data_IF_474367880866
#
_entry.id   IF_474367880866
#
_cell.length_a   1.000
_cell.length_b   1.000
_cell.length_c   1.000
_cell.angle_alpha   90.00
_cell.angle_beta   90.00
_cell.angle_gamma   90.00
#
_symmetry.space_group_name_H-M   'P 1'
#
loop_
_entity.id
_entity.type
_entity.pdbx_description
1 polymer ?
#
# COMPACT_ATOMS: atom_id res chain seq x y z
N UNK A 1 4.71 -7.69 3.07
CA UNK A 1 4.47 -6.74 2.04
C UNK A 1 2.99 -6.34 1.72
N UNK A 2 2.53 -5.35 2.29
CA UNK A 2 1.73 -4.95 1.18
C UNK A 2 1.29 -4.61 -0.33
N UNK A 3 0.14 -4.79 -0.90
CA UNK A 3 -0.10 -4.25 -2.49
C UNK A 3 0.33 -2.83 -1.73
N UNK A 4 0.88 -1.96 -2.77
CA UNK A 4 1.56 -0.69 -2.85
C UNK A 4 1.00 0.39 -4.18
N UNK A 5 0.92 -0.45 -4.90
CA UNK A 5 0.67 0.39 -6.55
C UNK A 5 -0.49 0.20 -6.69
N UNK A 6 -1.48 -0.45 -6.60
CA UNK A 6 -3.23 -0.07 -6.63
C UNK A 6 -3.46 1.21 -5.43
N UNK A 7 -2.61 1.83 -4.49
CA UNK A 7 -3.14 3.11 -3.45
C UNK A 7 -1.94 4.37 -4.15
N UNK A 8 -0.79 3.65 -4.94
CA UNK A 8 -0.37 4.72 -5.67
C UNK A 8 -1.33 5.28 -6.87
N UNK A 9 -1.90 4.67 -7.38
CA UNK A 9 -2.85 4.36 -8.77
C UNK A 9 -3.80 5.08 -8.27
N UNK A 10 -4.50 4.59 -6.84
CA UNK A 10 -5.38 5.93 -6.80
C UNK A 10 -5.11 7.44 -5.90
N UNK A 11 -3.76 7.28 -5.91
CA UNK A 11 -3.39 8.57 -5.29
C UNK A 11 -3.09 9.19 -6.34
N UNK A 12 -2.27 9.23 -7.92
CA UNK A 12 -2.63 9.92 -9.21
C UNK A 12 -3.91 10.27 -9.50
N UNK A 13 -4.80 9.61 -9.43
CA UNK A 13 -6.20 10.15 -9.78
C UNK A 13 -7.11 10.87 -9.01
N UNK A 14 -6.44 10.86 -7.88
CA UNK A 14 -6.74 11.42 -6.79
C UNK A 14 -6.99 13.14 -6.25
N UNK A 15 -5.65 13.25 -6.17
CA UNK A 15 -4.63 13.98 -6.06
C UNK A 15 -5.48 15.31 -6.47
N UNK A 16 -5.31 15.38 -8.52
CA UNK A 16 -5.93 16.60 -9.25
C UNK A 16 -7.47 16.99 -8.49
N UNK A 17 -8.19 16.01 -8.10
CA UNK A 17 -9.37 16.34 -7.08
C UNK A 17 -9.88 16.89 -6.14
N UNK A 18 -8.62 16.97 -5.40
CA UNK A 18 -8.82 18.00 -3.82
C UNK A 18 -7.83 18.64 -3.96
N UNK A 19 -6.71 18.79 -4.80
CA UNK A 19 -5.76 19.63 -4.71
C UNK A 19 -5.80 20.62 -5.79
N UNK A 20 -6.44 20.48 -6.95
CA UNK A 20 -6.56 21.15 -8.18
C UNK A 20 -5.25 21.48 -8.87
N UNK A 21 -5.12 22.50 -9.29
CA UNK A 21 -3.97 23.22 -9.80
C UNK A 21 -3.06 24.17 -8.72
N UNK A 22 -2.39 23.04 -8.05
CA UNK A 22 -1.39 24.14 -6.99
C UNK A 22 0.36 23.95 -7.31
N UNK A 23 0.50 25.42 -7.07
CA UNK A 23 1.74 25.34 -7.60
C UNK A 23 2.99 24.72 -6.59
N UNK A 24 2.30 23.78 -5.38
CA UNK A 24 4.12 23.27 -4.91
C UNK A 24 4.10 21.21 -5.69
N UNK A 25 2.61 21.67 -6.61
CA UNK A 25 2.01 20.38 -7.04
C UNK A 25 3.08 18.99 -7.35
N UNK A 26 4.60 18.98 -7.21
CA UNK A 26 5.48 18.09 -7.60
C UNK A 26 5.87 17.62 -5.99
N UNK A 27 5.60 18.31 -5.37
CA UNK A 27 6.39 18.03 -3.93
C UNK A 27 5.17 17.75 -2.86
N UNK A 28 3.88 18.45 -3.22
CA UNK A 28 2.67 18.06 -2.47
C UNK A 28 2.09 16.62 -3.10
N UNK A 29 2.47 16.35 -4.83
CA UNK A 29 1.85 15.00 -5.02
C UNK A 29 2.66 13.65 -4.33
N UNK A 30 4.18 13.87 -4.42
CA UNK A 30 4.78 13.30 -3.95
C UNK A 30 4.81 13.01 -2.12
N UNK A 31 4.12 14.10 -1.70
CA UNK A 31 3.56 13.54 -0.39
C UNK A 31 2.39 12.99 -0.28
N UNK A 32 1.78 13.12 -0.77
CA UNK A 32 0.23 12.44 -0.79
C UNK A 32 0.18 11.29 -1.04
N UNK A 33 0.77 11.15 -2.41
CA UNK A 33 1.67 9.68 -2.91
C UNK A 33 1.77 8.93 -1.58
N UNK A 34 3.05 9.43 -0.44
CA UNK A 34 3.60 9.08 0.26
C UNK A 34 2.81 8.51 1.44
N UNK A 35 1.60 9.53 1.86
CA UNK A 35 0.69 9.50 2.87
C UNK A 35 -0.39 8.27 2.11
N UNK A 36 -0.73 8.03 0.96
CA UNK A 36 -1.79 6.20 0.30
C UNK A 36 -0.66 5.34 1.06
N UNK A 37 0.27 5.34 1.33
CA UNK A 37 1.71 4.33 1.63
C UNK A 37 1.57 4.32 3.08
N UNK A 38 1.27 5.78 3.43
CA UNK A 38 1.91 5.42 5.12
C UNK A 38 1.44 4.74 6.10
N UNK A 39 0.44 4.01 6.16
CA UNK A 39 0.36 3.00 7.13
C UNK A 39 0.77 1.29 6.64
N UNK A 40 1.11 1.57 5.18
CA UNK A 40 2.17 0.17 5.32
C UNK A 40 3.50 0.12 5.43
N UNK A 41 4.06 1.32 5.83
CA UNK A 41 5.56 1.44 6.04
C UNK A 41 6.29 0.65 6.89
N UNK A 42 5.59 0.18 7.66
CA UNK A 42 6.35 -0.97 8.67
C UNK A 42 6.03 -2.51 8.18
N UNK A 43 5.25 -2.65 6.97
CA UNK A 43 5.63 -4.02 6.30
C UNK A 43 6.50 -3.98 5.11
N UNK A 44 7.32 -3.17 4.98
CA UNK A 44 8.13 -3.04 3.79
C UNK A 44 9.85 -3.76 4.84
N UNK A 45 10.46 -4.63 4.32
CA UNK A 45 11.85 -4.59 4.95
C UNK A 45 12.61 -4.54 5.92
N UNK A 46 12.82 -3.89 7.34
CA UNK A 46 13.47 -3.46 8.20
C UNK A 46 12.54 -1.76 8.88
N UNK A 47 10.82 -1.96 7.66
CA UNK A 47 9.84 -0.71 8.98
C UNK A 47 9.42 -1.23 10.21
N UNK A 48 9.02 -0.82 10.70
CA UNK A 48 8.20 -0.63 12.06
C UNK A 48 6.84 -1.04 11.70
N UNK A 49 7.04 -2.53 11.54
CA UNK A 49 5.87 -3.51 11.45
C UNK A 49 4.73 -3.47 12.57
N UNK A 50 4.84 -2.92 13.75
CA UNK A 50 3.78 -3.03 14.97
C UNK A 50 3.31 -1.50 14.71
N UNK A 51 3.74 -0.69 14.24
CA UNK A 51 2.75 0.51 13.90
C UNK A 51 1.76 0.28 12.72
N UNK A 52 2.75 -0.26 11.26
CA UNK A 52 1.64 -0.62 10.63
C UNK A 52 0.36 -1.08 11.06
N UNK A 53 0.52 -2.61 11.83
CA UNK A 53 -0.41 -3.67 12.10
C UNK A 53 -1.58 -2.74 12.87
N UNK A 54 -0.72 -1.89 14.03
CA UNK A 54 -1.80 -0.70 14.72
C UNK A 54 -2.76 0.09 13.80
N UNK A 55 -1.72 0.55 13.23
CA UNK A 55 -2.73 1.89 12.03
C UNK A 55 -3.86 0.89 11.53
N UNK A 56 -3.76 -0.05 11.29
CA UNK A 56 -5.36 -0.81 10.68
C UNK A 56 -5.92 -1.58 11.63
N UNK A 57 -5.64 -1.85 12.96
CA UNK A 57 -6.70 -2.36 13.98
C UNK A 57 -7.02 -1.22 14.80
N UNK A 58 -6.56 0.01 15.15
CA UNK A 58 -6.19 0.78 16.18
C UNK A 58 -6.64 2.07 15.93
N UNK A 59 -8.03 2.90 16.46
CA UNK A 59 -8.10 4.58 16.15
C UNK A 59 -7.52 4.99 15.14
N UNK A 60 -7.88 4.37 13.51
CA UNK A 60 -7.36 5.35 12.25
C UNK A 60 -8.31 6.24 12.02
N UNK A 61 -9.37 5.95 12.32
CA UNK A 61 -10.16 7.65 11.60
C UNK A 61 -9.54 8.78 13.03
N UNK A 62 -9.65 8.36 14.30
CA UNK A 62 -9.03 9.61 15.08
C UNK A 62 -7.81 9.76 14.71
N UNK A 63 -6.83 9.12 14.40
CA UNK A 63 -5.42 9.30 14.17
C UNK A 63 -5.03 10.21 12.61
N UNK A 64 -6.39 9.74 12.05
CA UNK A 64 -6.21 10.71 10.62
C UNK A 64 -6.60 11.62 10.60
N UNK A 65 -7.68 12.43 11.61
CA UNK A 65 -7.93 13.56 12.28
C UNK A 65 -6.97 14.01 12.61
N UNK A 66 -6.12 13.77 13.85
CA UNK A 66 -5.16 13.79 14.18
C UNK A 66 -3.95 14.73 13.66
N UNK A 67 -3.56 13.84 12.56
CA UNK A 67 -2.70 14.19 11.49
C UNK A 67 -3.21 15.51 10.97
N UNK A 68 -4.21 15.53 10.16
CA UNK A 68 -5.01 16.72 9.49
C UNK A 68 -4.76 17.63 10.39
N UNK A 69 -5.16 17.69 11.93
CA UNK A 69 -5.19 18.80 12.77
C UNK A 69 -3.79 19.10 13.13
N UNK A 70 -3.08 18.52 13.03
CA UNK A 70 -1.36 18.61 13.86
C UNK A 70 -0.42 19.04 12.35
N UNK A 71 -1.17 19.01 10.86
CA UNK A 71 -0.24 19.26 9.94
C UNK A 71 -0.43 21.19 9.73
N UNK A 72 1.20 21.13 9.13
CA UNK A 72 1.45 22.84 9.54
C UNK A 72 2.20 23.03 7.94
N UNK A 73 2.16 22.36 6.92
CA UNK A 73 2.58 22.65 5.87
C UNK A 73 1.99 22.29 4.89
N UNK A 74 1.53 22.28 3.38
CA UNK A 74 0.74 21.96 2.31
C UNK A 74 1.46 20.06 2.46
N UNK A 75 2.57 20.00 2.27
CA UNK A 75 2.99 18.98 2.17
C UNK A 75 2.69 17.99 3.56
N UNK A 76 2.31 18.53 4.29
CA UNK A 76 2.42 17.94 5.66
C UNK A 76 0.67 17.59 5.69
N UNK A 77 -0.21 18.95 5.26
CA UNK A 77 -1.31 18.39 4.61
C UNK A 77 -1.46 17.53 3.33
N UNK A 78 -0.97 17.33 2.61
CA UNK A 78 -1.19 16.11 1.23
C UNK A 78 -0.97 15.12 2.21
N UNK A 79 0.35 14.93 2.68
CA UNK A 79 0.53 13.54 2.96
C UNK A 79 -0.48 12.86 4.28
N UNK A 80 -1.37 13.78 4.96
CA UNK A 80 -2.21 13.60 5.84
C UNK A 80 -3.77 13.22 4.92
N UNK A 81 -3.64 13.50 3.86
CA UNK A 81 -4.80 13.45 3.04
C UNK A 81 -4.17 12.20 1.90
N UNK A 82 -3.40 12.01 1.93
CA UNK A 82 -2.81 10.69 1.17
C UNK A 82 -3.26 9.50 2.51
N UNK A 83 -3.20 9.61 3.80
CA UNK A 83 -3.23 8.68 4.75
C UNK A 83 -4.25 8.25 4.24
N UNK A 84 -5.63 9.39 4.55
CA UNK A 84 -7.21 9.42 4.21
C UNK A 84 -7.48 8.21 3.22
N UNK A 85 -7.42 8.82 2.01
CA UNK A 85 -7.28 7.93 1.08
C UNK A 85 -6.66 6.33 1.02
N UNK A 86 -5.49 5.90 1.86
CA UNK A 86 -5.20 4.51 2.22
C UNK A 86 -6.30 3.83 3.33
N UNK A 87 -6.86 4.91 3.99
CA UNK A 87 -7.62 4.27 5.46
C UNK A 87 -9.26 4.20 4.08
N UNK A 88 -9.45 4.75 3.27
CA UNK A 88 -11.11 4.71 2.45
C UNK A 88 -9.97 3.58 1.40
N UNK A 89 -9.59 3.09 0.85
CA UNK A 89 -9.09 1.94 -0.22
C UNK A 89 -9.38 0.67 0.67
N UNK A 90 -8.85 0.67 1.78
CA UNK A 90 -8.51 -0.54 2.54
C UNK A 90 -9.99 -1.16 2.93
N UNK A 91 -10.81 -0.10 3.46
CA UNK A 91 -12.31 -0.31 4.11
C UNK A 91 -12.75 -0.78 2.70
N UNK A 92 -12.85 -0.25 1.73
CA UNK A 92 -13.43 -0.82 0.28
C UNK A 92 -12.65 -2.33 -0.12
N UNK A 93 -11.75 -2.50 0.01
CA UNK A 93 -10.46 -3.70 -0.97
C UNK A 93 -10.65 -5.04 0.00
N UNK A 94 -10.35 -4.58 1.27
CA UNK A 94 -9.91 -5.71 2.50
C UNK A 94 -10.80 -6.64 2.74
N UNK A 95 -12.19 -6.18 2.53
CA UNK A 95 -13.17 -6.98 2.86
C UNK A 95 -13.46 -8.17 1.75
N UNK A 96 -13.60 -7.54 0.24
CA UNK A 96 -13.49 -8.55 -0.91
C UNK A 96 -12.07 -9.17 -0.97
N UNK A 97 -11.05 -8.74 -0.52
CA UNK A 97 -9.62 -9.78 -0.39
C UNK A 97 -9.80 -10.65 0.61
N UNK A 98 -10.30 -10.49 2.40
CA UNK A 98 -10.39 -11.49 2.99
C UNK A 98 -11.66 -12.68 2.19
N UNK A 99 -12.91 -12.20 1.86
CA UNK A 99 -13.96 -12.73 1.01
C UNK A 99 -13.03 -14.02 0.00
N UNK A 100 -12.30 -13.46 -0.80
CA UNK A 100 -11.76 -14.01 -1.41
C UNK A 100 -10.71 -14.83 -1.27
N UNK A 101 -9.73 -14.66 -0.45
CA UNK A 101 -9.13 -15.81 0.38
C UNK A 101 -9.68 -16.68 1.14
N UNK A 102 -10.59 -16.30 1.44
CA UNK A 102 -11.64 -17.61 2.30
C UNK A 102 -12.12 -18.87 1.59
N UNK A 103 -12.50 -17.92 0.62
CA UNK A 103 -12.94 -18.93 -0.75
C UNK A 103 -12.31 -20.04 -1.21
N UNK A 104 -10.32 -19.23 -1.18
CA UNK A 104 -9.71 -20.05 -1.79
C UNK A 104 -9.31 -21.35 -0.97
N UNK A 105 -9.21 -20.69 0.48
CA UNK A 105 -9.32 -21.82 1.48
C UNK A 105 -10.05 -22.74 1.83
N UNK A 106 -11.52 -22.53 1.72
CA UNK A 106 -12.34 -23.67 1.41
C UNK A 106 -12.30 -24.53 0.68
N UNK A 107 -12.31 -23.77 -0.60
CA UNK A 107 -11.53 -25.00 -2.03
C UNK A 107 -10.50 -25.64 -1.98
N UNK A 108 -10.28 -26.18 -0.22
CA UNK A 108 -8.61 -26.36 -0.21
C UNK A 108 -7.04 -26.24 -0.79
N UNK A 109 -7.45 -24.88 -1.34
CA UNK A 109 -5.59 -24.20 -1.89
C UNK A 109 -4.66 -24.30 -0.97
N UNK A 110 -3.53 -24.54 -1.11
CA UNK A 110 -2.62 -24.76 -0.33
C UNK A 110 -1.37 -24.09 -0.56
N UNK A 111 -0.60 -23.33 0.18
CA UNK A 111 -0.53 -23.47 1.40
C UNK A 111 -1.70 -22.55 2.40
N UNK A 112 -2.32 -23.85 3.28
CA UNK A 112 -3.32 -23.24 4.36
C UNK A 112 -3.32 -21.93 5.15
N UNK A 113 -2.26 -21.08 4.55
CA UNK A 113 -1.40 -19.98 5.08
C UNK A 113 -2.35 -18.22 4.87
N UNK A 114 -3.40 -18.00 5.35
CA UNK A 114 -4.20 -16.54 4.96
C UNK A 114 -3.55 -15.28 4.74
N UNK A 115 -2.58 -15.15 5.29
CA UNK A 115 -2.00 -13.65 4.51
C UNK A 115 -0.77 -14.12 3.78
N UNK A 116 -0.40 -15.03 3.19
CA UNK A 116 0.22 -15.48 2.06
C UNK A 116 -1.04 -15.39 0.84
N UNK A 117 -1.74 -16.07 0.94
CA UNK A 117 -2.91 -15.74 0.16
C UNK A 117 -3.60 -14.24 -0.30
N UNK A 118 -3.72 -13.51 0.89
CA UNK A 118 -3.60 -12.06 1.02
C UNK A 118 -2.46 -11.40 0.29
N UNK A 119 -0.87 -11.82 0.66
CA UNK A 119 -0.21 -10.73 -0.60
C UNK A 119 -0.10 -11.30 -1.87
N UNK A 120 -0.70 -12.63 -2.01
CA UNK A 120 -0.57 -12.97 -3.46
C UNK A 120 -1.79 -12.13 -4.22
N UNK A 121 -2.60 -12.01 -3.80
CA UNK A 121 -3.58 -11.34 -4.49
C UNK A 121 -3.49 -10.54 -4.52
N UNK A 122 -3.55 -9.40 -3.94
CA UNK A 122 -2.32 -7.92 -3.73
C UNK A 122 -1.55 -7.85 -4.92
N UNK A 123 -0.85 -8.53 -4.95
CA UNK A 123 0.48 -8.45 -5.76
C UNK A 123 -0.13 -8.85 -6.79
N UNK A 124 -0.59 -9.63 -7.31
CA UNK A 124 -1.64 -10.07 -8.20
C UNK A 124 -2.23 -8.78 -9.45
N UNK A 125 -2.82 -7.92 -8.35
CA UNK A 125 -3.66 -6.49 -8.56
C UNK A 125 -2.35 -6.06 -9.21
N UNK A 126 -1.53 -5.79 -8.24
CA UNK A 126 -0.75 -4.50 -8.77
C UNK A 126 0.11 -5.48 -9.84
N UNK A 127 0.26 -6.70 -10.09
CA UNK A 127 0.84 -6.83 -11.45
C UNK A 127 0.35 -6.24 -12.90
N UNK A 128 -0.96 -6.56 -12.81
CA UNK A 128 -2.23 -6.12 -13.38
C UNK A 128 -1.59 -5.22 -13.88
N UNK A 129 -2.46 -4.07 -12.55
CA UNK A 129 -1.97 -2.59 -13.32
C UNK A 129 -0.41 -2.50 -13.46
N UNK A 130 0.64 -2.92 -12.92
CA UNK A 130 1.91 -2.53 -13.70
C UNK A 130 2.09 -2.69 -14.96
N UNK A 131 1.61 -3.93 -15.79
CA UNK A 131 1.24 -4.17 -16.88
C UNK A 131 0.49 -3.53 -17.82
N UNK A 132 -0.60 -2.27 -17.20
CA UNK A 132 -1.05 -1.96 -18.10
C UNK A 132 -0.62 -0.50 -18.59
N UNK A 133 -1.22 -0.28 -20.05
CA UNK A 133 -0.46 1.13 -20.61
C UNK A 133 -0.75 2.29 -20.09
N UNK A 134 0.29 2.86 -19.94
CA UNK A 134 0.38 4.50 -19.72
C UNK A 134 0.54 4.25 -17.84
N UNK A 135 1.31 3.23 -17.00
CA UNK A 135 1.58 3.32 -16.16
C UNK A 135 2.82 3.16 -15.82
N UNK A 136 3.38 4.05 -16.05
CA UNK A 136 5.51 4.16 -16.65
C UNK A 136 5.14 5.26 -15.26
N UNK A 137 4.46 6.13 -15.04
CA UNK A 137 4.78 6.77 -13.76
C UNK A 137 4.73 6.07 -12.42
N UNK A 138 3.67 4.99 -12.27
CA UNK A 138 3.95 4.25 -11.03
C UNK A 138 5.45 3.51 -10.90
N UNK A 139 5.62 3.22 -12.11
CA UNK A 139 7.33 2.17 -12.04
C UNK A 139 8.24 3.55 -11.61
N UNK A 140 7.97 4.72 -11.07
CA UNK A 140 8.70 6.00 -10.84
C UNK A 140 7.94 6.56 -9.56
N UNK A 141 7.19 6.03 -8.74
CA UNK A 141 6.75 6.99 -8.04
C UNK A 141 7.51 7.59 -7.04
N UNK A 142 7.30 8.71 -7.12
CA UNK A 142 7.88 9.69 -6.06
C UNK A 142 7.32 9.91 -5.00
N UNK A 143 8.07 9.67 -3.76
CA UNK A 143 7.42 9.69 -2.50
C UNK A 143 8.44 10.92 -1.44
N UNK A 144 7.53 11.66 -0.61
CA UNK A 144 8.31 12.86 0.06
C UNK A 144 7.64 12.82 1.17
N UNK A 145 8.36 12.01 2.24
CA UNK A 145 7.68 12.12 3.94
C UNK A 145 8.06 13.66 4.43
N UNK A 146 6.54 14.61 4.59
CA UNK A 146 7.42 15.72 4.68
C UNK A 146 8.26 15.60 6.38
N UNK A 147 9.24 16.30 6.48
CA UNK A 147 9.73 17.20 7.78
C UNK A 147 9.96 18.46 8.42
N UNK A 148 9.46 18.33 9.38
CA UNK A 148 9.41 19.93 9.93
C UNK A 148 11.27 20.63 10.23
N UNK A 149 11.08 21.75 10.52
CA UNK A 149 12.59 22.49 10.59
C UNK A 149 12.71 22.11 11.79
N UNK A 150 12.75 21.47 12.61
CA UNK A 150 13.75 20.56 13.83
C UNK A 150 13.91 19.24 13.52
N UNK A 151 13.58 18.57 12.07
CA UNK A 151 13.93 17.47 11.47
C UNK A 151 12.60 16.15 12.13
N UNK A 152 12.24 16.47 13.06
CA UNK A 152 11.35 15.96 13.42
C UNK A 152 9.66 15.70 12.14
N UNK A 153 9.21 14.47 11.81
CA UNK A 153 7.66 13.95 11.28
C UNK A 153 6.71 14.15 11.51
N UNK A 154 5.64 15.10 11.41
CA UNK A 154 4.32 15.02 11.63
C UNK A 154 3.92 13.50 12.16
N UNK A 155 4.53 11.87 11.09
CA UNK A 155 3.77 11.28 11.32
C UNK A 155 4.44 10.87 12.95
N UNK A 156 5.71 10.90 13.13
CA UNK A 156 6.47 11.08 14.10
C UNK A 156 5.98 11.48 16.01
N UNK A 157 5.40 12.59 15.38
CA UNK A 157 4.75 13.54 16.48
C UNK A 157 3.39 13.11 17.66
N UNK A 158 2.08 12.76 16.18
CA UNK A 158 1.10 12.51 16.33
C UNK A 158 0.99 10.89 16.54
N UNK A 159 2.02 9.84 15.85
CA UNK A 159 1.81 8.73 15.90
C UNK A 159 2.30 8.29 17.57
N UNK A 160 3.59 8.86 18.03
CA UNK A 160 4.00 8.86 19.01
C UNK A 160 2.34 9.36 20.38
N UNK A 161 1.76 9.89 20.02
CA UNK A 161 0.59 10.00 20.78
C UNK A 161 -0.54 8.75 21.36
N UNK A 162 -0.72 8.43 19.89
CA UNK A 162 -1.21 7.49 19.41
C UNK A 162 -0.67 5.85 20.10
N UNK A 163 0.45 5.68 19.55
CA UNK A 163 1.22 4.37 19.45
C UNK A 163 2.47 3.88 20.17
N UNK A 164 2.81 5.29 20.63
CA UNK A 164 3.97 5.68 21.67
C UNK A 164 5.32 5.38 21.17
N UNK A 165 6.00 4.19 21.16
CA UNK A 165 7.30 3.96 21.33
C UNK A 165 7.09 3.24 19.55
N UNK A 166 5.87 2.63 19.65
CA UNK A 166 6.18 2.24 18.00
C UNK A 166 5.73 2.88 16.33
N UNK A 167 5.77 4.61 16.99
CA UNK A 167 5.85 5.34 16.31
C UNK A 167 7.33 6.56 16.71
N UNK A 168 8.55 5.90 17.08
CA UNK A 168 9.69 6.62 17.38
C UNK A 168 10.23 7.23 16.13
N UNK A 169 10.70 8.26 16.20
CA UNK A 169 10.98 8.70 15.00
C UNK A 169 12.76 7.91 14.07
N UNK A 170 12.93 7.53 14.91
CA UNK A 170 14.05 6.37 14.04
C UNK A 170 13.63 5.39 13.34
N UNK A 171 12.64 4.96 13.96
CA UNK A 171 11.84 3.94 13.56
C UNK A 171 10.95 4.18 12.50
N UNK A 172 10.42 5.06 11.99
CA UNK A 172 10.01 5.94 11.25
C UNK A 172 10.93 6.12 9.75
N UNK A 173 12.03 6.96 10.23
CA UNK A 173 12.66 6.97 9.19
C UNK A 173 13.49 5.81 8.52
N UNK A 174 13.25 4.59 9.26
CA UNK A 174 14.11 3.32 8.77
C UNK A 174 12.77 2.51 7.54
N UNK A 175 11.49 2.96 7.97
CA UNK A 175 10.55 2.62 7.32
C UNK A 175 10.50 3.33 6.14
N UNK A 176 10.41 4.45 6.11
CA UNK A 176 10.33 5.53 4.90
C UNK A 176 11.36 5.28 3.77
N UNK A 177 12.97 5.04 4.56
CA UNK A 177 13.76 4.65 3.45
C UNK A 177 13.10 2.88 2.84
N UNK A 178 13.13 2.48 3.90
CA UNK A 178 12.77 1.03 3.39
C UNK A 178 11.48 1.08 2.36
N UNK A 179 10.46 1.52 2.70
CA UNK A 179 9.23 1.88 1.52
C UNK A 179 9.78 2.47 -0.28
N UNK A 180 10.76 3.11 0.13
CA UNK A 180 10.89 4.12 -1.12
C UNK A 180 12.32 3.06 -1.73
N UNK A 181 12.79 2.14 -1.09
CA UNK A 181 13.70 1.24 -1.67
C UNK A 181 12.68 -0.04 -2.56
N UNK A 182 11.78 -0.39 -1.44
CA UNK A 182 11.79 -1.63 -2.38
C UNK A 182 10.51 -0.85 -3.23
N UNK A 183 9.68 -0.16 -3.49
CA UNK A 183 8.52 0.59 -4.29
C UNK A 183 9.50 0.95 -6.01
N UNK A 184 10.76 1.38 -5.59
CA UNK A 184 11.91 1.11 -6.79
C UNK A 184 12.69 0.15 -7.43
N UNK A 185 12.18 -1.46 -6.49
CA UNK A 185 12.69 -2.70 -6.65
C UNK A 185 11.58 -3.77 -7.48
N UNK A 186 10.52 -3.90 -6.75
CA UNK A 186 9.23 -4.40 -6.60
C UNK A 186 8.66 -4.86 -8.17
N UNK A 187 8.75 -3.61 -8.87
CA UNK A 187 8.20 -3.43 -10.47
C UNK A 187 8.89 -4.01 -11.17
N UNK A 188 10.73 -4.14 -10.98
CA UNK A 188 11.78 -4.70 -11.52
C UNK A 188 12.01 -6.07 -11.42
N UNK A 189 11.58 -6.65 -9.77
CA UNK A 189 11.53 -7.95 -9.39
C UNK A 189 10.01 -8.99 -10.30
N UNK A 190 9.06 -8.24 -10.35
CA UNK A 190 8.12 -8.92 -10.98
C UNK A 190 8.15 -9.01 -12.56
N UNK A 191 8.57 -8.21 -12.83
CA UNK A 191 9.33 -7.95 -14.15
C UNK A 191 10.40 -9.12 -15.03
N UNK A 192 11.00 -9.20 -13.77
CA UNK A 192 12.38 -10.38 -14.50
C UNK A 192 11.30 -11.65 -13.75
N UNK A 193 10.81 -11.93 -12.60
CA UNK A 193 9.99 -13.08 -12.78
C UNK A 193 9.38 -13.63 -13.73
N UNK A 194 8.97 -12.49 -14.59
CA UNK A 194 7.71 -12.56 -15.79
C UNK A 194 6.32 -12.70 -14.89
N UNK A 195 6.18 -11.92 -14.18
CA UNK A 195 4.94 -11.97 -13.83
C UNK A 195 4.21 -10.51 -14.69
N UNK A 196 4.95 -9.50 -14.88
CA UNK A 196 4.56 -8.45 -15.49
C UNK A 196 5.04 -8.01 -16.72
N UNK A 197 4.08 -7.83 -17.72
CA UNK A 197 5.11 -7.71 -19.54
C UNK A 197 4.28 -6.13 -19.71
N UNK A 198 5.18 -5.52 -20.26
CA UNK A 198 4.90 -4.14 -20.43
C UNK A 198 6.04 -4.28 -21.81
N UNK A 199 4.42 -3.77 -22.67
CA UNK A 199 4.71 -3.42 -24.50
C UNK A 199 5.83 -2.71 -24.28
N UNK A 200 6.80 -3.42 -25.42
CA UNK A 200 8.46 -2.57 -25.87
C UNK A 200 9.04 -2.94 -24.77
N UNK A 201 8.74 -3.70 -23.43
CA UNK A 201 10.10 -4.08 -22.74
C UNK A 201 10.17 -5.60 -22.93
N UNK A 202 11.74 -5.70 -23.16
CA UNK A 202 11.63 -7.34 -23.40
C UNK A 202 12.88 -7.67 -21.93
N UNK A 203 12.26 -8.50 -20.56
CA UNK A 203 13.28 -8.57 -19.86
C UNK A 203 14.30 -9.17 -20.69
N UNK A 204 15.74 -9.26 -19.69
CA UNK A 204 16.92 -10.30 -20.44
C UNK A 204 16.54 -11.41 -20.31
N UNK A 205 16.24 -12.55 -20.97
CA UNK A 205 16.45 -13.47 -21.09
C UNK A 205 16.82 -14.62 -19.92
N UNK A 206 17.92 -14.28 -19.35
CA UNK A 206 19.05 -14.92 -18.82
C UNK A 206 18.33 -14.80 -17.69
N UNK A 207 18.30 -13.16 -17.17
CA UNK A 207 17.39 -12.90 -15.54
C UNK A 207 16.35 -13.39 -15.37
N UNK A 208 15.64 -13.82 -16.57
CA UNK A 208 14.20 -14.17 -16.54
C UNK A 208 14.07 -15.73 -16.62
N UNK A 209 15.26 -16.31 -16.64
CA UNK A 209 15.09 -17.49 -16.76
C UNK A 209 15.48 -18.01 -15.06
N UNK A 210 17.04 -17.09 -14.87
CA UNK A 210 17.06 -17.66 -13.19
C UNK A 210 16.09 -17.26 -12.14
N UNK A 211 15.11 -15.96 -12.58
CA UNK A 211 14.23 -15.54 -11.64
C UNK A 211 13.29 -16.04 -12.05
N UNK A 212 12.73 -16.64 -12.86
CA UNK A 212 11.14 -17.25 -12.75
C UNK A 212 11.63 -18.87 -12.84
N UNK A 213 12.70 -19.56 -13.16
CA UNK A 213 12.59 -20.87 -12.53
C UNK A 213 12.96 -20.82 -11.33
N UNK A 214 13.92 -20.51 -10.61
CA UNK A 214 14.80 -20.76 -9.18
C UNK A 214 14.26 -19.54 -8.51
N UNK A 215 13.56 -18.48 -8.52
CA UNK A 215 12.83 -17.65 -7.57
C UNK A 215 11.38 -18.81 -7.29
N UNK A 216 10.68 -19.14 -8.62
CA UNK A 216 9.37 -19.45 -8.40
C UNK A 216 9.75 -20.76 -7.51
N UNK A 217 10.35 -21.78 -7.52
CA UNK A 217 10.38 -23.06 -7.36
C UNK A 217 11.17 -23.24 -6.15
N UNK A 218 12.15 -22.04 -5.83
CA UNK A 218 12.91 -21.97 -4.14
C UNK A 218 12.23 -21.18 -3.38
N UNK A 219 11.88 -19.79 -4.16
CA UNK A 219 11.21 -18.98 -2.95
C UNK A 219 9.79 -19.15 -2.58
N UNK A 220 9.39 -19.35 -3.33
CA UNK A 220 7.74 -19.74 -4.13
C UNK A 220 7.37 -21.07 -3.13
N UNK A 221 7.89 -22.35 -3.98
CA UNK A 221 7.72 -23.40 -2.94
C UNK A 221 8.20 -23.87 -1.75
N UNK A 222 9.33 -23.89 -1.93
CA UNK A 222 9.82 -24.38 -0.70
C UNK A 222 10.42 -23.65 0.64
N UNK A 223 10.50 -21.96 0.38
CA UNK A 223 10.63 -21.29 1.72
C UNK A 223 9.24 -20.71 1.55
N UNK A 224 8.24 -21.14 1.43
CA UNK A 224 6.37 -20.79 1.72
C UNK A 224 6.73 -21.26 2.90
N UNK A 225 6.83 -22.78 3.55
CA UNK A 225 6.52 -23.27 4.82
C UNK A 225 7.86 -22.29 5.97
N UNK A 226 8.00 -21.32 5.73
CA UNK A 226 8.86 -20.44 6.28
C UNK A 226 8.86 -19.35 6.79
N UNK A 227 7.81 -18.70 8.03
CA UNK A 227 7.20 -17.05 8.17
C UNK A 227 7.89 -16.63 7.53
N UNK A 228 9.38 -16.39 7.80
CA UNK A 228 10.69 -15.15 7.68
C UNK A 228 10.58 -14.83 6.34
N UNK A 229 10.09 -15.96 5.16
CA UNK A 229 9.51 -15.46 4.01
C UNK A 229 8.92 -15.53 3.06
N UNK A 230 7.83 -15.10 3.89
CA UNK A 230 6.09 -15.26 3.39
C UNK A 230 6.27 -14.23 2.27
N UNK A 231 6.76 -12.76 2.69
CA UNK A 231 6.90 -11.92 1.51
C UNK A 231 7.14 -12.17 0.09
N UNK A 232 8.34 -12.73 0.19
CA UNK A 232 9.38 -13.17 -0.83
C UNK A 232 8.32 -14.44 -1.50
N UNK A 233 7.94 -15.49 -0.63
CA UNK A 233 7.02 -16.47 -1.70
C UNK A 233 5.95 -15.67 -2.13
N UNK A 234 5.13 -14.38 -1.39
CA UNK A 234 4.07 -13.94 -2.27
C UNK A 234 4.39 -13.29 -3.79
N UNK A 235 5.26 -12.27 -3.81
CA UNK A 235 6.63 -11.84 -4.57
C UNK A 235 6.80 -12.89 -5.54
N UNK A 236 7.09 -13.96 -5.33
CA UNK A 236 7.20 -15.07 -6.47
C UNK A 236 6.54 -15.95 -7.03
N UNK A 237 5.01 -15.84 -6.44
CA UNK A 237 3.81 -16.30 -7.11
C UNK A 237 2.71 -15.62 -6.75
N UNK A 238 2.59 -14.34 -7.21
CA UNK A 238 1.10 -13.88 -7.02
C UNK A 238 0.21 -14.12 -8.00
N UNK A 239 -0.82 -13.74 -7.16
CA UNK A 239 -2.41 -14.68 -7.97
C UNK A 239 -3.17 -13.77 -8.83
N UNK A 240 -2.25 -13.91 -10.26
CA UNK A 240 -2.74 -12.58 -11.51
C UNK A 240 -4.32 -12.89 -11.32
N UNK A 241 -5.16 -11.91 -11.03
CA UNK A 241 -6.85 -11.86 -11.44
C UNK A 241 -6.75 -11.77 -12.48
N UNK A 242 -8.46 -12.79 -13.15
CA UNK A 242 -9.20 -12.50 -13.77
C UNK A 242 -9.51 -11.23 -13.85
N UNK A 243 -9.92 -11.18 -15.67
CA UNK A 243 -10.48 -9.77 -16.02
C UNK A 243 -11.85 -9.29 -15.23
N UNK A 244 -12.59 -10.18 -15.01
CA UNK A 244 -13.78 -9.56 -13.87
C UNK A 244 -13.06 -9.06 -12.65
N UNK A 245 -11.96 -10.23 -11.85
CA UNK A 245 -11.96 -9.54 -10.85
C UNK A 245 -10.85 -8.49 -10.66
N UNK A 246 -10.41 -8.17 -11.56
CA UNK A 246 -9.43 -6.92 -12.18
C UNK A 246 -10.73 -5.75 -11.83
N UNK A 247 -11.68 -5.85 -12.47
CA UNK A 247 -12.56 -4.80 -13.00
C UNK A 247 -13.08 -4.40 -12.08
N UNK A 248 -13.53 -5.94 -10.73
CA UNK A 248 -14.39 -5.76 -9.30
C UNK A 248 -13.26 -4.71 -8.49
N UNK A 249 -12.00 -4.92 -8.46
CA UNK A 249 -11.44 -4.40 -7.52
C UNK A 249 -10.98 -3.28 -8.27
N UNK A 250 -11.09 -2.72 -9.39
CA UNK A 250 -11.10 -1.09 -10.01
C UNK A 250 -12.32 -0.56 -9.47
N UNK A 251 -13.01 -1.01 -9.88
CA UNK A 251 -14.67 -0.46 -8.75
C UNK A 251 -14.79 0.11 -7.34
N UNK A 252 -14.33 -0.70 -6.61
CA UNK A 252 -14.22 -1.06 -5.44
C UNK A 252 -13.54 0.20 -4.84
N UNK A 253 -12.25 0.22 -5.91
CA UNK A 253 -11.21 1.76 -5.49
C UNK A 253 -11.61 3.07 -6.02
N UNK A 254 -12.86 3.02 -7.10
CA UNK A 254 -13.28 4.32 -7.83
C UNK A 254 -14.53 4.68 -6.29
N UNK A 255 -15.06 3.92 -6.01
CA UNK A 255 -16.27 3.83 -4.43
C UNK A 255 -15.28 4.40 -3.83
N UNK A 256 -14.41 3.90 -3.60
CA UNK A 256 -13.43 4.22 -2.26
C UNK A 256 -12.76 5.80 -2.73
N UNK A 257 -12.72 6.09 -3.79
CA UNK A 257 -12.22 7.39 -4.21
C UNK A 257 -13.60 8.38 -3.81
N UNK A 258 -14.75 8.05 -4.49
CA UNK A 258 -15.84 9.16 -4.29
C UNK A 258 -16.13 9.25 -3.10
N UNK A 259 -15.92 8.15 -1.78
CA UNK A 259 -16.17 8.39 -0.33
C UNK A 259 -15.22 8.68 0.26
N UNK A 260 -13.72 8.92 -0.29
CA UNK A 260 -12.62 9.68 0.51
C UNK A 260 -12.87 11.28 -0.06
N UNK A 261 -13.25 11.66 -1.45
CA UNK A 261 -13.25 13.11 -1.68
C UNK A 261 -14.24 13.65 -0.63
N UNK A 262 -15.43 13.16 -0.58
CA UNK A 262 -16.71 13.73 0.21
C UNK A 262 -15.78 13.76 1.71
N UNK A 263 -15.31 12.65 2.28
CA UNK A 263 -14.58 12.66 3.98
C UNK A 263 -13.70 13.46 3.59
N UNK A 264 -13.07 13.94 2.58
CA UNK A 264 -12.23 15.25 2.37
C UNK A 264 -12.69 16.23 3.05
N UNK A 265 -13.97 16.88 1.89
CA UNK A 265 -14.37 18.06 2.26
C UNK A 265 -15.15 18.07 3.35
N UNK A 266 -15.73 16.89 4.32
CA UNK A 266 -15.52 16.82 5.44
C UNK A 266 -15.28 17.12 6.74
N UNK A 267 -13.66 16.77 6.04
CA UNK A 267 -12.67 16.48 7.02
C UNK A 267 -12.36 15.53 7.74
N UNK A 268 -12.93 14.47 7.58
CA UNK A 268 -13.39 13.78 7.94
C UNK A 268 -13.97 13.05 9.63
N UNK A 269 -14.73 14.16 9.75
CA UNK A 269 -15.52 13.95 10.65
C UNK A 269 -16.90 12.64 10.88
N UNK A 270 -16.92 12.47 9.66
CA UNK A 270 -17.90 10.88 9.75
C UNK A 270 -17.07 9.94 9.85
N UNK A 271 -15.82 9.49 9.23
CA UNK A 271 -14.69 8.64 9.71
C UNK A 271 -14.56 7.90 10.97
N UNK A 272 -15.48 6.54 11.00
CA UNK A 272 -14.86 5.69 12.69
C UNK A 272 -13.49 5.29 12.72
N UNK A 273 -13.60 4.31 13.23
CA UNK A 273 -12.22 3.58 13.88
C UNK A 273 -12.46 2.05 13.20
N UNK A 274 -12.61 2.02 11.98
CA UNK A 274 -12.57 0.91 11.37
C UNK A 274 -11.65 0.07 11.75
N UNK A 275 -11.54 -1.30 11.43
CA UNK A 275 -10.51 -2.67 11.47
C UNK A 275 -10.41 -2.42 9.71
N UNK A 276 -9.39 -2.25 9.35
CA UNK A 276 -9.04 -1.60 7.97
C UNK A 276 -9.21 -3.57 7.21
N UNK A 277 -9.09 -4.58 7.63
CA UNK A 277 -8.59 -6.17 7.36
C UNK A 277 -9.83 -6.75 7.18
N UNK A 278 -10.86 -6.19 8.19
CA UNK A 278 -12.39 -6.67 8.03
C UNK A 278 -13.09 -5.48 7.47
N UNK A 279 -13.02 -4.51 7.53
CA UNK A 279 -14.27 -3.51 7.34
C UNK A 279 -15.21 -2.93 8.57
N UNK A 280 -15.04 -3.70 9.58
CA UNK A 280 -15.76 -3.76 10.37
C UNK A 280 -15.68 -2.27 11.60
N UNK A 281 -16.32 -2.21 12.29
CA UNK A 281 -16.23 -1.11 13.50
C UNK A 281 -15.43 -1.61 14.69
N UNK A 282 -13.59 -1.07 14.87
CA UNK A 282 -13.07 -1.65 15.31
C UNK A 282 -13.88 -1.05 16.96
N UNK A 283 -13.12 -2.01 17.93
CA UNK A 283 -13.23 -1.89 19.36
C UNK A 283 -12.14 -0.92 19.38
N UNK A 284 -12.69 0.32 20.53
CA UNK A 284 -12.06 1.83 20.32
C UNK A 284 -11.35 1.75 21.95
#
# INVERSE_FOLDING_TARGET
>A
MAGSFFHLWLAERVFPLVFGDCADEGKMQAAFAAGSIGPDIGFFPGGPAALSHRAHLERCGDFLRALIQGAASANERAFAAGWGLHVYADMAVHPWVEARVAALLREGTRPTVSDLWHMRLEWGIDCRLLASAGMDGLWRARLHFPRRADGRSLLGEVGKVFYGRDADESLLERGEEATIRWLQRIPKILWWGGHIRVAGRRPNPLCTLAFAHLGRKILGDWLQHWARFKDGAALARPLLPSDQVYEQVVKLGESAMERFCRGFDEGFAQLGNPDLYTGEAGDG
#
